data_IF_117804518822
#
_entry.id   IF_117804518822
#
_cell.length_a   1.000
_cell.length_b   1.000
_cell.length_c   1.000
_cell.angle_alpha   90.00
_cell.angle_beta   90.00
_cell.angle_gamma   90.00
#
_symmetry.space_group_name_H-M   'P 1'
#
loop_
_entity.id
_entity.type
_entity.pdbx_description
1 polymer ?
2 non-polymer ?
3 non-polymer ?
4 non-polymer ?
5 water ?
#
# COMPACT_ATOMS: atom_id res chain seq x y z
N UNK A 10 -28.68 1.20 -2.04
CA UNK A 10 -29.69 0.34 -2.77
C UNK A 10 -29.07 -0.96 -3.26
N UNK A 11 -27.76 -0.92 -3.54
CA UNK A 11 -26.95 -2.11 -3.90
C UNK A 11 -25.92 -2.38 -2.79
N UNK A 12 -26.12 -1.71 -1.65
CA UNK A 12 -25.28 -1.90 -0.50
C UNK A 12 -25.30 -3.34 0.00
N UNK A 13 -26.46 -3.96 0.12
CA UNK A 13 -26.49 -5.33 0.64
C UNK A 13 -25.93 -6.29 -0.36
N UNK A 14 -26.10 -5.98 -1.64
CA UNK A 14 -25.54 -6.81 -2.71
C UNK A 14 -24.02 -6.70 -2.69
N UNK A 15 -23.53 -5.48 -2.53
CA UNK A 15 -22.11 -5.24 -2.29
C UNK A 15 -21.53 -6.06 -1.11
N UNK A 16 -22.14 -6.00 0.06
CA UNK A 16 -21.68 -6.85 1.18
C UNK A 16 -21.65 -8.34 0.82
N UNK A 17 -22.68 -8.77 0.10
CA UNK A 17 -22.79 -10.17 -0.36
C UNK A 17 -21.70 -10.54 -1.37
N UNK A 18 -21.33 -9.59 -2.21
CA UNK A 18 -20.13 -9.77 -3.04
C UNK A 18 -18.91 -10.01 -2.17
N UNK A 19 -18.76 -9.22 -1.10
CA UNK A 19 -17.57 -9.35 -0.23
C UNK A 19 -17.60 -10.67 0.54
N UNK A 20 -18.79 -11.11 0.93
CA UNK A 20 -18.89 -12.46 1.49
C UNK A 20 -18.39 -13.53 0.51
N UNK A 21 -18.75 -13.44 -0.77
CA UNK A 21 -18.29 -14.40 -1.79
C UNK A 21 -16.76 -14.27 -1.88
N UNK A 22 -16.24 -13.07 -2.01
CA UNK A 22 -14.79 -12.96 -2.09
C UNK A 22 -14.06 -13.54 -0.84
N UNK A 23 -14.57 -13.23 0.33
CA UNK A 23 -13.88 -13.57 1.55
C UNK A 23 -14.18 -15.02 1.99
N UNK A 24 -15.09 -15.72 1.32
CA UNK A 24 -15.18 -17.18 1.48
C UNK A 24 -13.96 -17.91 0.83
N UNK A 25 -13.19 -17.24 -0.04
CA UNK A 25 -12.12 -17.94 -0.82
C UNK A 25 -10.97 -18.47 0.08
N UNK A 31 -3.83 -22.39 -1.98
CA UNK A 31 -3.74 -21.81 -3.37
C UNK A 31 -2.39 -22.15 -4.08
N UNK A 32 -2.44 -22.93 -5.17
CA UNK A 32 -1.22 -23.36 -5.85
C UNK A 32 -0.73 -22.15 -6.59
N UNK A 33 0.54 -21.87 -6.63
CA UNK A 33 0.95 -20.67 -7.32
C UNK A 33 0.93 -20.86 -8.84
N UNK A 34 0.85 -19.75 -9.58
CA UNK A 34 0.84 -19.78 -11.04
C UNK A 34 0.06 -18.60 -11.61
N UNK A 35 0.24 -18.37 -12.91
CA UNK A 35 -0.54 -17.40 -13.69
C UNK A 35 -1.67 -18.06 -14.53
N UNK A 36 -1.87 -19.36 -14.36
CA UNK A 36 -2.78 -20.12 -15.18
C UNK A 36 -4.21 -19.77 -14.91
N UNK A 37 -4.61 -19.75 -13.65
CA UNK A 37 -6.00 -19.36 -13.33
C UNK A 37 -6.35 -17.92 -13.69
N UNK A 38 -5.44 -16.98 -13.47
CA UNK A 38 -5.71 -15.56 -13.73
C UNK A 38 -5.74 -15.32 -15.26
N UNK A 39 -4.84 -15.96 -15.98
CA UNK A 39 -4.84 -15.87 -17.43
C UNK A 39 -6.16 -16.40 -18.05
N UNK A 40 -6.65 -17.52 -17.54
CA UNK A 40 -7.92 -18.07 -18.00
C UNK A 40 -9.13 -17.20 -17.60
N UNK A 41 -9.19 -16.73 -16.38
CA UNK A 41 -10.27 -15.80 -16.00
C UNK A 41 -10.32 -14.59 -16.93
N UNK A 42 -9.18 -13.92 -17.08
CA UNK A 42 -9.11 -12.77 -17.94
C UNK A 42 -9.47 -13.08 -19.41
N UNK A 43 -9.01 -14.22 -19.92
CA UNK A 43 -9.34 -14.64 -21.24
C UNK A 43 -10.84 -14.75 -21.45
N UNK A 44 -11.53 -15.34 -20.48
CA UNK A 44 -12.97 -15.52 -20.55
C UNK A 44 -13.68 -14.16 -20.42
N UNK A 45 -13.03 -13.15 -19.83
CA UNK A 45 -13.56 -11.81 -19.74
C UNK A 45 -13.17 -10.92 -20.91
N UNK A 46 -12.49 -11.47 -21.91
CA UNK A 46 -12.07 -10.70 -23.09
C UNK A 46 -10.71 -10.01 -22.97
N UNK A 47 -9.90 -10.47 -22.04
CA UNK A 47 -8.57 -9.93 -21.85
C UNK A 47 -8.63 -8.41 -21.67
N UNK A 48 -9.38 -7.98 -20.65
CA UNK A 48 -9.57 -6.55 -20.39
C UNK A 48 -8.27 -5.85 -20.02
N UNK A 49 -7.34 -6.62 -19.48
CA UNK A 49 -6.00 -6.14 -19.12
C UNK A 49 -5.15 -5.65 -20.28
N UNK A 50 -5.53 -6.02 -21.51
CA UNK A 50 -4.78 -5.67 -22.71
C UNK A 50 -5.35 -4.45 -23.43
N UNK A 51 -6.25 -3.78 -22.74
CA UNK A 51 -7.09 -2.77 -23.34
C UNK A 51 -6.56 -1.38 -23.07
N UNK A 52 -5.42 -1.25 -22.37
CA UNK A 52 -4.87 0.04 -21.98
C UNK A 52 -3.41 -0.15 -21.59
N UNK A 53 -2.65 0.92 -21.60
CA UNK A 53 -1.26 0.92 -21.14
C UNK A 53 -1.24 0.70 -19.65
N UNK A 54 -0.10 0.23 -19.16
CA UNK A 54 -0.01 -0.30 -17.83
C UNK A 54 1.33 0.08 -17.24
N UNK A 55 1.36 0.29 -15.92
CA UNK A 55 2.63 0.48 -15.18
C UNK A 55 2.57 -0.46 -14.01
N UNK A 56 3.68 -1.14 -13.77
CA UNK A 56 3.67 -2.29 -12.89
C UNK A 56 4.67 -2.09 -11.79
N UNK A 57 4.20 -2.10 -10.53
CA UNK A 57 5.03 -1.75 -9.37
C UNK A 57 5.07 -2.80 -8.28
N UNK A 58 6.25 -3.37 -8.08
CA UNK A 58 6.49 -4.31 -7.00
C UNK A 58 7.58 -3.87 -6.04
N UNK A 59 7.94 -4.75 -5.15
CA UNK A 59 8.93 -4.44 -4.16
C UNK A 59 8.42 -4.78 -2.79
N UNK A 60 9.31 -5.10 -1.88
CA UNK A 60 8.93 -5.42 -0.52
C UNK A 60 8.25 -4.25 0.24
N UNK A 61 8.85 -3.07 0.12
CA UNK A 61 8.33 -1.89 0.76
C UNK A 61 8.33 -0.74 -0.22
N UNK A 62 7.30 0.10 -0.14
CA UNK A 62 7.21 1.26 -0.99
C UNK A 62 6.39 1.08 -2.25
N UNK A 63 5.90 -0.13 -2.51
CA UNK A 63 5.22 -0.31 -3.79
C UNK A 63 3.86 0.42 -3.81
N UNK A 64 3.15 0.39 -2.70
CA UNK A 64 1.91 1.11 -2.57
C UNK A 64 2.13 2.60 -2.70
N UNK A 65 3.12 3.16 -1.99
CA UNK A 65 3.45 4.62 -2.09
C UNK A 65 3.86 4.99 -3.49
N UNK A 66 4.75 4.19 -4.10
CA UNK A 66 5.24 4.51 -5.45
C UNK A 66 4.08 4.42 -6.44
N UNK A 67 3.25 3.39 -6.34
CA UNK A 67 2.06 3.32 -7.21
C UNK A 67 1.18 4.55 -7.07
N UNK A 68 0.87 4.89 -5.82
CA UNK A 68 0.02 6.03 -5.51
C UNK A 68 0.58 7.32 -6.08
N UNK A 69 1.88 7.53 -5.90
CA UNK A 69 2.55 8.70 -6.44
C UNK A 69 2.48 8.76 -7.98
N UNK A 70 2.75 7.62 -8.61
CA UNK A 70 2.63 7.51 -10.03
C UNK A 70 1.21 7.80 -10.49
N UNK A 71 0.20 7.21 -9.85
CA UNK A 71 -1.18 7.46 -10.27
C UNK A 71 -1.50 8.89 -10.09
N UNK A 72 -1.20 9.43 -8.92
CA UNK A 72 -1.53 10.81 -8.61
C UNK A 72 -0.94 11.81 -9.59
N UNK A 73 0.28 11.55 -10.03
CA UNK A 73 0.91 12.46 -10.99
C UNK A 73 0.20 12.41 -12.36
N UNK A 74 -0.11 11.19 -12.81
CA UNK A 74 -0.78 11.02 -14.07
C UNK A 74 -2.20 11.52 -14.04
N UNK A 75 -2.87 11.32 -12.92
CA UNK A 75 -4.21 11.92 -12.73
C UNK A 75 -4.15 13.46 -12.82
N UNK A 76 -3.15 14.09 -12.19
CA UNK A 76 -2.97 15.53 -12.31
C UNK A 76 -2.68 15.92 -13.73
N UNK A 77 -1.96 15.08 -14.50
CA UNK A 77 -1.61 15.42 -15.87
C UNK A 77 -2.83 15.32 -16.76
N UNK A 78 -3.88 14.75 -16.21
CA UNK A 78 -5.16 14.66 -16.91
C UNK A 78 -5.36 13.35 -17.62
N UNK A 79 -4.50 12.37 -17.41
CA UNK A 79 -4.81 11.01 -17.88
C UNK A 79 -5.99 10.39 -17.11
N UNK A 80 -6.75 9.55 -17.80
CA UNK A 80 -7.74 8.74 -17.15
C UNK A 80 -6.99 7.51 -16.63
N UNK A 81 -6.91 7.39 -15.30
CA UNK A 81 -6.05 6.43 -14.65
C UNK A 81 -6.84 5.42 -13.83
N UNK A 82 -6.63 4.13 -14.07
CA UNK A 82 -7.05 3.10 -13.13
C UNK A 82 -5.85 2.79 -12.24
N UNK A 83 -6.09 2.56 -10.96
CA UNK A 83 -5.02 2.19 -10.07
C UNK A 83 -5.53 1.07 -9.17
N UNK A 84 -4.60 0.14 -8.92
CA UNK A 84 -4.88 -1.15 -8.28
C UNK A 84 -3.96 -1.37 -7.10
N UNK A 85 -4.55 -1.49 -5.90
CA UNK A 85 -3.80 -1.68 -4.68
C UNK A 85 -4.24 -2.92 -3.92
N UNK A 86 -3.39 -3.31 -3.00
CA UNK A 86 -3.66 -4.39 -2.03
C UNK A 86 -2.72 -4.19 -0.85
N UNK A 87 -3.15 -4.50 0.35
CA UNK A 87 -4.50 -4.97 0.61
C UNK A 87 -5.37 -3.70 0.80
N UNK A 88 -6.25 -3.62 1.78
CA UNK A 88 -6.87 -2.35 2.07
C UNK A 88 -6.78 -2.17 3.53
N UNK A 89 -7.03 -0.93 3.95
CA UNK A 89 -7.00 -0.52 5.34
C UNK A 89 -8.38 -0.45 5.97
N UNK A 90 -9.28 0.32 5.35
CA UNK A 90 -10.60 0.59 5.93
C UNK A 90 -11.73 0.04 5.06
N UNK A 91 -11.62 0.18 3.74
CA UNK A 91 -12.63 -0.37 2.88
C UNK A 91 -12.00 -1.06 1.73
N UNK A 92 -12.61 -2.18 1.36
CA UNK A 92 -12.24 -2.94 0.18
C UNK A 92 -12.08 -2.06 -1.06
N UNK A 93 -12.87 -1.00 -1.14
CA UNK A 93 -12.87 -0.16 -2.32
C UNK A 93 -11.58 0.70 -2.56
N UNK A 94 -10.73 0.82 -1.54
CA UNK A 94 -9.36 1.35 -1.73
C UNK A 94 -8.54 0.61 -2.81
N UNK A 95 -8.90 -0.64 -3.07
CA UNK A 95 -8.11 -1.51 -3.92
C UNK A 95 -8.23 -1.13 -5.37
N UNK A 96 -9.34 -0.51 -5.76
CA UNK A 96 -9.64 -0.21 -7.18
C UNK A 96 -10.15 1.22 -7.32
N UNK A 97 -9.45 2.00 -8.14
CA UNK A 97 -9.68 3.41 -8.23
C UNK A 97 -9.68 3.86 -9.66
N UNK A 98 -10.47 4.90 -9.90
CA UNK A 98 -10.53 5.63 -11.14
C UNK A 98 -10.21 7.08 -10.77
N UNK A 99 -9.09 7.54 -11.31
CA UNK A 99 -8.62 8.86 -11.08
C UNK A 99 -8.52 9.06 -9.59
N UNK A 100 -8.09 8.00 -8.93
CA UNK A 100 -7.82 7.99 -7.49
C UNK A 100 -9.07 8.17 -6.62
N UNK A 101 -10.24 7.91 -7.18
CA UNK A 101 -11.44 7.82 -6.42
C UNK A 101 -11.76 6.34 -6.27
N UNK A 102 -12.15 5.87 -5.08
CA UNK A 102 -12.48 4.47 -4.86
C UNK A 102 -13.69 4.06 -5.73
N UNK A 103 -13.60 2.88 -6.31
CA UNK A 103 -14.74 2.27 -6.92
C UNK A 103 -15.93 2.35 -5.95
N UNK A 104 -17.12 2.63 -6.49
CA UNK A 104 -18.30 2.62 -5.72
C UNK A 104 -18.72 1.20 -5.39
N UNK A 105 -19.49 1.07 -4.33
CA UNK A 105 -20.16 -0.19 -4.03
C UNK A 105 -20.95 -0.73 -5.23
N UNK A 106 -21.69 0.18 -5.87
CA UNK A 106 -22.53 -0.12 -7.03
C UNK A 106 -21.69 -0.72 -8.20
N UNK A 107 -20.55 -0.13 -8.49
CA UNK A 107 -19.73 -0.69 -9.52
C UNK A 107 -19.06 -1.99 -9.16
N UNK A 108 -18.71 -2.18 -7.90
CA UNK A 108 -18.15 -3.44 -7.49
C UNK A 108 -19.22 -4.51 -7.78
N UNK A 109 -20.44 -4.22 -7.38
CA UNK A 109 -21.57 -5.12 -7.62
C UNK A 109 -21.73 -5.38 -9.13
N UNK A 110 -21.66 -4.33 -9.92
CA UNK A 110 -21.79 -4.44 -11.38
C UNK A 110 -20.71 -5.32 -12.01
N UNK A 111 -19.45 -5.04 -11.72
CA UNK A 111 -18.40 -5.86 -12.23
C UNK A 111 -18.53 -7.30 -11.73
N UNK A 112 -18.88 -7.48 -10.47
CA UNK A 112 -19.10 -8.82 -10.00
C UNK A 112 -20.23 -9.55 -10.81
N UNK A 113 -21.33 -8.91 -11.06
CA UNK A 113 -22.41 -9.54 -11.78
C UNK A 113 -22.03 -9.91 -13.22
N UNK A 114 -21.26 -9.05 -13.87
CA UNK A 114 -20.58 -9.42 -15.13
C UNK A 114 -19.73 -10.69 -15.08
N UNK A 115 -18.91 -10.85 -14.04
CA UNK A 115 -18.00 -12.00 -13.91
C UNK A 115 -18.66 -13.25 -13.35
N UNK A 116 -19.76 -13.08 -12.62
CA UNK A 116 -20.45 -14.15 -11.91
C UNK A 116 -20.62 -15.46 -12.71
N UNK A 117 -21.21 -15.45 -13.91
CA UNK A 117 -21.35 -16.71 -14.62
C UNK A 117 -20.01 -17.32 -14.93
N UNK A 118 -19.02 -16.49 -15.25
CA UNK A 118 -17.67 -17.02 -15.53
C UNK A 118 -17.07 -17.61 -14.31
N UNK A 119 -17.16 -16.90 -13.19
CA UNK A 119 -16.68 -17.45 -11.92
C UNK A 119 -17.44 -18.69 -11.52
N UNK A 120 -18.73 -18.75 -11.79
CA UNK A 120 -19.53 -19.90 -11.37
C UNK A 120 -19.04 -21.15 -12.06
N UNK A 121 -18.66 -20.96 -13.32
CA UNK A 121 -18.13 -22.00 -14.19
C UNK A 121 -16.74 -22.49 -13.75
N UNK A 122 -15.79 -21.56 -13.59
CA UNK A 122 -14.44 -21.83 -13.10
C UNK A 122 -14.47 -22.40 -11.69
N UNK A 123 -15.42 -21.95 -10.87
CA UNK A 123 -15.51 -22.38 -9.48
C UNK A 123 -15.93 -23.80 -9.32
N UNK A 124 -16.39 -24.43 -10.37
CA UNK A 124 -16.77 -25.83 -10.27
C UNK A 124 -15.62 -26.80 -10.08
N UNK A 125 -14.40 -26.38 -10.39
CA UNK A 125 -13.25 -27.25 -10.33
C UNK A 125 -12.17 -26.54 -9.63
N UNK A 126 -11.62 -27.18 -8.60
CA UNK A 126 -10.62 -26.53 -7.78
C UNK A 126 -9.41 -26.05 -8.61
N UNK A 127 -8.99 -26.84 -9.59
CA UNK A 127 -7.80 -26.46 -10.38
C UNK A 127 -8.00 -25.19 -11.19
N UNK A 128 -9.27 -24.86 -11.51
CA UNK A 128 -9.56 -23.66 -12.29
C UNK A 128 -10.10 -22.52 -11.47
N UNK A 129 -10.46 -22.79 -10.23
CA UNK A 129 -11.12 -21.79 -9.40
C UNK A 129 -10.18 -20.64 -9.00
N UNK A 130 -10.48 -19.39 -9.36
CA UNK A 130 -9.55 -18.31 -9.03
C UNK A 130 -9.54 -17.98 -7.53
N UNK A 131 -8.41 -17.55 -7.02
CA UNK A 131 -8.26 -17.20 -5.60
C UNK A 131 -8.91 -15.85 -5.37
N UNK A 132 -9.01 -15.44 -4.11
CA UNK A 132 -9.47 -14.10 -3.80
C UNK A 132 -8.79 -13.03 -4.63
N UNK A 133 -7.47 -13.04 -4.57
CA UNK A 133 -6.68 -12.00 -5.22
C UNK A 133 -6.79 -12.06 -6.73
N UNK A 134 -6.87 -13.26 -7.27
CA UNK A 134 -7.12 -13.42 -8.67
C UNK A 134 -8.42 -12.77 -9.06
N UNK A 135 -9.47 -13.04 -8.30
CA UNK A 135 -10.78 -12.48 -8.65
C UNK A 135 -10.76 -10.93 -8.59
N UNK A 136 -10.22 -10.40 -7.50
CA UNK A 136 -10.19 -8.96 -7.29
C UNK A 136 -9.36 -8.28 -8.39
N UNK A 137 -8.25 -8.89 -8.73
CA UNK A 137 -7.39 -8.35 -9.76
C UNK A 137 -8.11 -8.31 -11.09
N UNK A 138 -8.82 -9.37 -11.42
CA UNK A 138 -9.56 -9.44 -12.66
C UNK A 138 -10.70 -8.41 -12.65
N UNK A 139 -11.32 -8.24 -11.46
CA UNK A 139 -12.30 -7.20 -11.28
C UNK A 139 -11.72 -5.82 -11.60
N UNK A 140 -10.54 -5.52 -11.07
CA UNK A 140 -9.90 -4.26 -11.39
C UNK A 140 -9.66 -4.14 -12.87
N UNK A 141 -9.07 -5.16 -13.49
CA UNK A 141 -8.77 -5.12 -14.92
C UNK A 141 -10.01 -4.88 -15.75
N UNK A 142 -11.08 -5.56 -15.40
CA UNK A 142 -12.35 -5.42 -16.11
C UNK A 142 -12.91 -4.00 -15.93
N UNK A 143 -12.86 -3.52 -14.69
CA UNK A 143 -13.35 -2.20 -14.37
C UNK A 143 -12.60 -1.13 -15.18
N UNK A 144 -11.28 -1.21 -15.20
CA UNK A 144 -10.47 -0.31 -15.97
C UNK A 144 -10.85 -0.35 -17.41
N UNK A 145 -11.14 -1.52 -17.95
CA UNK A 145 -11.64 -1.64 -19.31
C UNK A 145 -13.05 -1.01 -19.47
N UNK A 146 -13.98 -1.34 -18.58
CA UNK A 146 -15.33 -0.80 -18.72
C UNK A 146 -15.20 0.73 -18.61
N UNK A 147 -14.21 1.24 -17.88
CA UNK A 147 -14.10 2.69 -17.71
C UNK A 147 -13.25 3.36 -18.79
N UNK A 148 -12.74 2.60 -19.76
CA UNK A 148 -11.93 3.20 -20.84
C UNK A 148 -10.75 4.03 -20.31
N UNK A 149 -9.99 3.48 -19.40
CA UNK A 149 -8.84 4.21 -18.84
C UNK A 149 -7.73 4.32 -19.89
N UNK A 150 -6.90 5.34 -19.77
CA UNK A 150 -5.74 5.50 -20.65
C UNK A 150 -4.62 4.59 -20.15
N UNK A 151 -4.50 4.56 -18.84
CA UNK A 151 -3.44 3.82 -18.20
C UNK A 151 -3.85 3.27 -16.86
N UNK A 152 -3.35 2.07 -16.56
CA UNK A 152 -3.57 1.45 -15.27
C UNK A 152 -2.24 1.33 -14.52
N UNK A 153 -2.21 1.72 -13.25
CA UNK A 153 -1.06 1.54 -12.38
C UNK A 153 -1.36 0.43 -11.44
N UNK A 154 -0.51 -0.60 -11.44
CA UNK A 154 -0.77 -1.83 -10.73
C UNK A 154 0.29 -2.10 -9.71
N UNK A 155 -0.15 -2.16 -8.48
CA UNK A 155 0.65 -2.62 -7.39
C UNK A 155 0.62 -4.18 -7.34
N UNK A 156 1.79 -4.79 -7.30
CA UNK A 156 1.92 -6.20 -7.12
C UNK A 156 1.29 -6.57 -5.79
N UNK A 157 0.53 -7.66 -5.80
CA UNK A 157 -0.03 -8.23 -4.56
C UNK A 157 1.08 -8.75 -3.66
N UNK A 158 1.90 -9.63 -4.22
CA UNK A 158 2.91 -10.35 -3.48
C UNK A 158 3.90 -10.94 -4.50
N UNK A 159 5.19 -10.86 -4.20
CA UNK A 159 6.22 -11.45 -5.04
C UNK A 159 6.34 -10.66 -6.32
N UNK A 160 5.89 -11.29 -7.41
CA UNK A 160 5.83 -10.64 -8.70
C UNK A 160 5.70 -11.68 -9.80
N UNK A 161 6.65 -12.60 -9.84
CA UNK A 161 6.70 -13.60 -10.89
C UNK A 161 5.30 -14.24 -11.18
N UNK A 162 4.60 -14.63 -10.13
CA UNK A 162 3.34 -15.40 -10.26
C UNK A 162 2.17 -14.66 -9.63
N UNK A 163 2.37 -13.37 -9.44
CA UNK A 163 1.35 -12.49 -8.97
C UNK A 163 0.30 -12.29 -10.03
N UNK A 164 -0.96 -12.23 -9.60
CA UNK A 164 -2.06 -12.06 -10.51
C UNK A 164 -1.92 -10.87 -11.43
N UNK A 165 -1.30 -9.79 -10.97
CA UNK A 165 -1.07 -8.61 -11.78
C UNK A 165 -0.06 -8.80 -12.90
N UNK A 166 0.72 -9.87 -12.84
CA UNK A 166 1.87 -10.06 -13.74
C UNK A 166 1.51 -10.57 -15.14
N UNK A 167 0.22 -10.53 -15.46
CA UNK A 167 -0.28 -10.82 -16.77
C UNK A 167 -0.09 -9.65 -17.73
N UNK A 168 0.34 -8.50 -17.20
CA UNK A 168 0.46 -7.29 -18.00
C UNK A 168 1.78 -7.26 -18.75
N UNK A 169 1.80 -6.43 -19.80
CA UNK A 169 3.03 -5.95 -20.43
C UNK A 169 3.08 -4.40 -20.32
N UNK A 170 3.78 -3.89 -19.31
CA UNK A 170 3.68 -2.50 -18.95
C UNK A 170 4.61 -1.59 -19.73
N UNK A 171 4.46 -0.30 -19.53
CA UNK A 171 5.40 0.67 -20.07
C UNK A 171 6.72 0.66 -19.25
N UNK A 172 6.61 0.24 -18.00
CA UNK A 172 7.72 0.22 -17.08
C UNK A 172 7.36 -0.73 -15.97
N UNK A 173 8.36 -1.45 -15.48
CA UNK A 173 8.27 -2.34 -14.33
C UNK A 173 9.20 -1.75 -13.27
N UNK A 174 8.66 -1.61 -12.08
CA UNK A 174 9.39 -1.04 -10.96
C UNK A 174 9.50 -2.04 -9.84
N UNK A 175 10.70 -2.23 -9.34
CA UNK A 175 10.89 -2.98 -8.11
C UNK A 175 11.47 -2.06 -7.06
N UNK A 176 10.61 -1.55 -6.19
CA UNK A 176 11.01 -0.44 -5.35
C UNK A 176 12.18 -0.87 -4.46
N UNK A 177 11.95 -1.96 -3.70
CA UNK A 177 12.96 -2.62 -2.90
C UNK A 177 12.84 -4.14 -2.91
N UNK A 178 13.92 -4.76 -2.45
CA UNK A 178 13.94 -6.17 -2.13
C UNK A 178 14.52 -6.32 -0.71
N UNK A 179 13.64 -6.63 0.25
CA UNK A 179 14.03 -6.75 1.67
C UNK A 179 13.62 -8.12 2.23
N UNK A 180 14.42 -8.62 3.17
CA UNK A 180 14.28 -9.96 3.77
C UNK A 180 13.09 -9.93 4.71
N UNK A 188 13.56 -17.34 3.00
CA UNK A 188 14.21 -17.07 1.72
C UNK A 188 15.44 -16.18 1.83
N UNK A 189 16.42 -16.41 0.94
CA UNK A 189 17.55 -15.50 0.79
C UNK A 189 17.08 -14.29 0.01
N UNK A 190 17.81 -13.19 0.14
CA UNK A 190 17.60 -12.02 -0.71
C UNK A 190 17.55 -12.37 -2.17
N UNK A 191 18.41 -13.29 -2.58
CA UNK A 191 18.55 -13.64 -3.95
C UNK A 191 17.28 -14.34 -4.44
N UNK A 192 16.69 -15.18 -3.61
CA UNK A 192 15.40 -15.84 -3.94
C UNK A 192 14.23 -14.88 -4.04
N UNK A 193 14.14 -14.01 -3.04
CA UNK A 193 13.14 -12.95 -3.02
C UNK A 193 13.32 -12.04 -4.25
N UNK A 194 14.54 -11.58 -4.44
CA UNK A 194 14.91 -10.80 -5.62
C UNK A 194 14.50 -11.48 -6.91
N UNK A 195 14.63 -12.79 -6.98
CA UNK A 195 14.26 -13.49 -8.18
C UNK A 195 12.75 -13.49 -8.45
N UNK A 196 11.98 -13.83 -7.43
CA UNK A 196 10.51 -13.77 -7.48
C UNK A 196 10.03 -12.38 -7.98
N UNK A 197 10.60 -11.34 -7.40
CA UNK A 197 10.27 -9.98 -7.79
C UNK A 197 10.69 -9.61 -9.22
N UNK A 198 11.83 -10.10 -9.70
CA UNK A 198 12.20 -9.77 -11.04
C UNK A 198 11.43 -10.54 -12.10
N UNK A 199 10.45 -11.38 -11.72
CA UNK A 199 9.47 -11.95 -12.67
C UNK A 199 8.51 -10.97 -13.34
N UNK A 200 8.44 -9.74 -12.81
CA UNK A 200 7.71 -8.62 -13.46
C UNK A 200 8.55 -7.84 -14.48
N UNK A 201 9.82 -8.20 -14.64
CA UNK A 201 10.65 -7.67 -15.72
C UNK A 201 10.25 -8.32 -17.04
N UNK A 202 9.94 -7.48 -18.04
CA UNK A 202 9.35 -7.89 -19.30
C UNK A 202 10.23 -7.45 -20.45
N UNK A 203 10.16 -8.19 -21.55
CA UNK A 203 11.05 -8.00 -22.69
C UNK A 203 11.07 -6.57 -23.20
N UNK A 204 12.24 -5.96 -23.19
CA UNK A 204 12.39 -4.59 -23.68
C UNK A 204 11.74 -3.54 -22.82
N UNK A 205 11.03 -3.94 -21.77
CA UNK A 205 10.34 -2.99 -20.92
C UNK A 205 11.36 -2.56 -19.90
N UNK A 206 11.53 -1.27 -19.72
CA UNK A 206 12.50 -0.82 -18.71
C UNK A 206 12.15 -1.30 -17.31
N UNK A 207 13.18 -1.31 -16.46
CA UNK A 207 13.03 -1.62 -15.04
C UNK A 207 13.59 -0.44 -14.24
N UNK A 208 12.83 -0.02 -13.23
CA UNK A 208 13.31 0.95 -12.26
C UNK A 208 13.36 0.35 -10.86
N UNK A 209 14.47 0.56 -10.16
CA UNK A 209 14.60 0.10 -8.77
C UNK A 209 15.22 1.09 -7.77
N UNK A 210 14.65 1.05 -6.56
CA UNK A 210 15.16 1.79 -5.40
C UNK A 210 16.05 0.93 -4.55
N UNK A 211 16.49 -0.21 -5.09
CA UNK A 211 17.24 -1.19 -4.31
C UNK A 211 18.72 -0.88 -4.43
N UNK A 212 19.42 -1.11 -3.33
CA UNK A 212 20.84 -0.92 -3.23
C UNK A 212 21.63 -2.19 -2.82
N UNK A 213 20.98 -3.22 -2.28
CA UNK A 213 21.74 -4.48 -2.00
C UNK A 213 22.26 -5.17 -3.26
N UNK A 214 23.56 -5.36 -3.26
CA UNK A 214 24.28 -5.97 -4.36
C UNK A 214 23.64 -7.28 -4.83
N UNK A 215 23.28 -8.11 -3.86
CA UNK A 215 22.73 -9.45 -4.10
C UNK A 215 21.47 -9.36 -4.92
N UNK A 216 20.66 -8.38 -4.52
CA UNK A 216 19.38 -8.13 -5.12
C UNK A 216 19.54 -7.55 -6.54
N UNK A 217 20.45 -6.58 -6.68
CA UNK A 217 20.64 -5.90 -7.96
C UNK A 217 21.24 -6.86 -8.98
N UNK A 218 22.15 -7.72 -8.53
CA UNK A 218 22.76 -8.75 -9.39
C UNK A 218 21.69 -9.59 -10.11
N UNK A 219 20.67 -10.00 -9.37
CA UNK A 219 19.60 -10.79 -9.97
C UNK A 219 18.86 -9.95 -11.02
N UNK A 220 18.42 -8.76 -10.62
CA UNK A 220 17.67 -7.88 -11.50
C UNK A 220 18.48 -7.50 -12.72
N UNK A 221 19.78 -7.26 -12.53
CA UNK A 221 20.67 -6.99 -13.64
C UNK A 221 20.67 -8.14 -14.63
N UNK A 222 20.80 -9.36 -14.12
CA UNK A 222 20.84 -10.53 -14.96
C UNK A 222 19.53 -10.71 -15.72
N UNK A 223 18.40 -10.54 -15.04
CA UNK A 223 17.10 -10.66 -15.73
C UNK A 223 16.84 -9.58 -16.80
N UNK A 224 17.07 -8.32 -16.43
CA UNK A 224 16.95 -7.19 -17.36
C UNK A 224 17.90 -7.31 -18.56
N UNK A 225 19.14 -7.65 -18.30
CA UNK A 225 20.10 -7.83 -19.39
C UNK A 225 19.59 -8.91 -20.34
N UNK A 226 19.06 -10.00 -19.78
CA UNK A 226 18.46 -11.09 -20.56
C UNK A 226 17.26 -10.63 -21.33
N UNK A 227 16.37 -9.88 -20.67
CA UNK A 227 15.14 -9.34 -21.30
C UNK A 227 15.35 -8.09 -22.20
N UNK A 228 16.62 -7.66 -22.31
CA UNK A 228 16.98 -6.45 -23.04
C UNK A 228 16.19 -5.22 -22.53
N UNK A 229 16.04 -5.20 -21.20
CA UNK A 229 15.34 -4.14 -20.48
C UNK A 229 16.35 -3.15 -19.94
N UNK A 230 16.16 -1.89 -20.26
CA UNK A 230 16.97 -0.86 -19.65
C UNK A 230 16.60 -0.73 -18.17
N UNK A 231 17.63 -0.79 -17.33
CA UNK A 231 17.49 -0.76 -15.88
C UNK A 231 17.96 0.56 -15.28
N UNK A 232 17.17 1.13 -14.39
CA UNK A 232 17.58 2.34 -13.71
C UNK A 232 17.56 2.11 -12.23
N UNK A 233 18.61 2.56 -11.59
CA UNK A 233 18.89 2.19 -10.22
C UNK A 233 19.15 3.44 -9.41
N UNK A 234 18.52 3.54 -8.26
CA UNK A 234 18.71 4.72 -7.42
C UNK A 234 20.19 4.99 -7.14
N UNK A 235 20.57 6.27 -7.05
CA UNK A 235 21.98 6.69 -6.89
C UNK A 235 22.88 6.41 -8.07
N UNK A 236 22.53 5.43 -8.92
CA UNK A 236 23.14 5.28 -10.22
C UNK A 236 22.43 6.18 -11.25
N UNK A 237 21.23 5.80 -11.67
CA UNK A 237 20.56 6.49 -12.77
C UNK A 237 19.66 7.63 -12.34
N UNK A 238 19.40 7.72 -11.04
CA UNK A 238 18.71 8.85 -10.49
C UNK A 238 18.96 8.94 -9.02
N UNK A 239 18.60 10.07 -8.45
CA UNK A 239 18.81 10.31 -7.04
C UNK A 239 17.85 11.38 -6.52
N UNK A 240 17.76 11.47 -5.18
CA UNK A 240 17.00 12.51 -4.50
C UNK A 240 17.85 13.12 -3.39
N UNK A 241 17.64 14.39 -3.12
CA UNK A 241 18.41 15.07 -2.08
C UNK A 241 17.37 15.72 -1.18
N UNK A 242 17.36 15.30 0.09
CA UNK A 242 16.42 15.83 1.06
C UNK A 242 16.85 17.26 1.35
N UNK A 243 15.98 18.23 1.10
CA UNK A 243 16.27 19.63 1.42
C UNK A 243 15.78 19.92 2.82
N UNK A 244 14.62 19.38 3.21
CA UNK A 244 14.13 19.46 4.59
C UNK A 244 12.87 18.65 4.84
N UNK A 245 12.85 18.00 5.98
CA UNK A 245 11.72 17.25 6.44
C UNK A 245 10.93 18.14 7.39
N UNK A 246 9.64 18.25 7.16
CA UNK A 246 8.79 19.09 7.96
C UNK A 246 7.43 18.51 7.73
N UNK A 247 6.68 18.30 8.80
CA UNK A 247 5.39 17.67 8.70
C UNK A 247 4.58 18.25 7.55
N UNK A 248 4.08 17.39 6.68
CA UNK A 248 3.27 17.75 5.48
C UNK A 248 3.96 18.66 4.46
N UNK A 249 5.27 18.81 4.56
CA UNK A 249 5.95 19.77 3.73
C UNK A 249 7.39 19.35 3.63
N UNK A 250 7.62 18.17 3.06
CA UNK A 250 8.93 17.55 2.99
C UNK A 250 9.54 17.82 1.65
N UNK A 251 10.67 18.52 1.68
CA UNK A 251 11.18 19.20 0.53
C UNK A 251 12.46 18.50 0.06
N UNK A 252 12.54 18.26 -1.26
CA UNK A 252 13.67 17.57 -1.87
C UNK A 252 13.92 17.98 -3.34
N UNK A 253 15.16 17.76 -3.81
CA UNK A 253 15.52 17.83 -5.23
C UNK A 253 15.52 16.42 -5.83
N UNK A 254 15.22 16.32 -7.13
CA UNK A 254 15.30 15.07 -7.88
C UNK A 254 16.25 15.25 -9.06
N UNK A 255 17.09 14.26 -9.35
CA UNK A 255 17.93 14.21 -10.57
C UNK A 255 17.70 12.93 -11.34
N UNK A 256 17.07 13.01 -12.50
CA UNK A 256 16.92 11.84 -13.37
C UNK A 256 17.17 12.33 -14.77
N UNK A 257 16.36 11.94 -15.76
CA UNK A 257 16.38 12.62 -17.06
C UNK A 257 16.18 14.09 -16.79
N UNK A 258 15.12 14.40 -16.05
CA UNK A 258 14.85 15.74 -15.58
C UNK A 258 15.38 15.97 -14.19
N UNK A 259 15.52 17.24 -13.89
CA UNK A 259 15.96 17.72 -12.60
C UNK A 259 14.90 18.67 -12.07
N UNK A 260 14.57 18.48 -10.80
CA UNK A 260 13.58 19.30 -10.13
C UNK A 260 14.17 19.67 -8.78
N UNK A 261 13.94 20.91 -8.35
CA UNK A 261 14.43 21.38 -7.07
C UNK A 261 13.25 21.76 -6.17
N UNK A 262 13.39 21.52 -4.87
CA UNK A 262 12.32 21.81 -3.90
C UNK A 262 10.93 21.28 -4.25
N UNK A 263 10.90 20.01 -4.62
CA UNK A 263 9.69 19.25 -4.65
C UNK A 263 9.20 19.02 -3.24
N UNK A 264 7.90 18.89 -3.08
CA UNK A 264 7.29 18.76 -1.78
C UNK A 264 6.42 17.51 -1.73
N UNK A 265 6.68 16.70 -0.72
CA UNK A 265 5.80 15.61 -0.36
C UNK A 265 5.01 15.95 0.88
N UNK A 266 3.75 15.61 0.82
CA UNK A 266 2.91 15.76 1.96
C UNK A 266 3.16 14.60 2.90
N UNK A 267 3.28 13.41 2.30
CA UNK A 267 3.62 12.19 3.04
C UNK A 267 4.90 12.39 3.82
N UNK A 268 4.90 11.94 5.07
CA UNK A 268 6.02 12.15 5.97
C UNK A 268 6.85 10.91 6.06
N UNK A 269 8.11 11.09 6.37
CA UNK A 269 9.05 9.99 6.38
C UNK A 269 10.05 10.14 5.25
N UNK A 270 11.34 9.98 5.55
CA UNK A 270 12.41 10.15 4.52
C UNK A 270 12.49 9.00 3.47
N UNK A 271 12.05 7.79 3.81
CA UNK A 271 11.83 6.74 2.81
C UNK A 271 10.87 7.15 1.73
N UNK A 272 9.92 8.04 2.06
CA UNK A 272 8.94 8.44 1.07
C UNK A 272 9.58 9.36 0.03
N UNK A 273 10.65 10.06 0.41
CA UNK A 273 11.31 10.92 -0.55
C UNK A 273 12.01 10.03 -1.58
N UNK A 274 12.53 8.91 -1.12
CA UNK A 274 13.09 7.95 -2.04
C UNK A 274 12.02 7.29 -2.92
N UNK A 275 10.87 7.01 -2.35
CA UNK A 275 9.81 6.42 -3.14
C UNK A 275 9.43 7.41 -4.22
N UNK A 276 9.40 8.69 -3.87
CA UNK A 276 9.14 9.77 -4.85
C UNK A 276 10.18 9.78 -6.01
N UNK A 277 11.47 9.67 -5.72
CA UNK A 277 12.46 9.49 -6.79
C UNK A 277 12.15 8.28 -7.66
N UNK A 278 11.84 7.17 -7.03
CA UNK A 278 11.50 5.96 -7.78
C UNK A 278 10.29 6.20 -8.70
N UNK A 279 9.26 6.87 -8.18
CA UNK A 279 8.06 7.19 -8.94
C UNK A 279 8.36 8.07 -10.18
N UNK A 280 9.23 9.07 -9.99
CA UNK A 280 9.58 9.98 -11.05
C UNK A 280 10.42 9.27 -12.10
N UNK A 281 11.40 8.48 -11.65
CA UNK A 281 12.11 7.62 -12.62
C UNK A 281 11.14 6.67 -13.33
N UNK A 282 10.22 6.05 -12.61
CA UNK A 282 9.31 5.17 -13.24
C UNK A 282 8.63 5.89 -14.39
N UNK A 283 8.20 7.11 -14.11
CA UNK A 283 7.48 7.97 -15.06
C UNK A 283 8.37 8.45 -16.22
N UNK A 284 9.61 8.83 -15.92
CA UNK A 284 10.57 9.14 -16.99
C UNK A 284 10.77 7.96 -17.96
N UNK A 285 11.02 6.78 -17.38
CA UNK A 285 11.33 5.56 -18.13
C UNK A 285 10.21 5.10 -19.07
N UNK A 286 9.04 5.61 -18.80
CA UNK A 286 7.82 5.18 -19.45
C UNK A 286 7.63 5.92 -20.80
N UNK A 287 8.27 7.11 -20.91
CA UNK A 287 8.13 8.01 -22.03
C UNK A 287 6.91 8.93 -22.00
N UNK A 288 5.96 8.76 -21.10
CA UNK A 288 4.72 9.49 -21.18
C UNK A 288 4.95 10.98 -21.01
N UNK A 289 4.25 11.80 -21.75
CA UNK A 289 4.36 13.22 -21.54
C UNK A 289 3.77 13.65 -20.18
N UNK A 290 4.54 14.48 -19.48
CA UNK A 290 4.22 14.90 -18.14
C UNK A 290 4.69 16.30 -17.90
N UNK A 291 3.88 17.09 -17.20
CA UNK A 291 4.25 18.45 -16.87
C UNK A 291 4.86 18.39 -15.52
N UNK A 292 5.72 19.36 -15.24
CA UNK A 292 6.25 19.59 -13.92
C UNK A 292 5.14 19.96 -12.95
N UNK A 293 4.13 20.69 -13.43
CA UNK A 293 2.96 20.99 -12.60
C UNK A 293 2.30 19.73 -12.02
N UNK A 294 2.05 18.75 -12.88
CA UNK A 294 1.44 17.48 -12.50
C UNK A 294 2.32 16.67 -11.52
N UNK A 295 3.62 16.71 -11.74
CA UNK A 295 4.56 16.02 -10.89
C UNK A 295 4.45 16.68 -9.52
N UNK A 296 4.54 17.99 -9.47
CA UNK A 296 4.50 18.64 -8.16
C UNK A 296 3.17 18.43 -7.45
N UNK A 297 2.08 18.51 -8.20
CA UNK A 297 0.76 18.41 -7.57
C UNK A 297 0.50 16.98 -7.17
N UNK A 298 0.83 16.05 -8.04
CA UNK A 298 0.65 14.61 -7.78
C UNK A 298 1.42 14.15 -6.55
N UNK A 299 2.68 14.61 -6.42
CA UNK A 299 3.48 14.38 -5.19
C UNK A 299 2.92 15.03 -3.93
N UNK A 300 2.41 16.23 -4.06
CA UNK A 300 1.69 16.87 -2.96
C UNK A 300 0.43 16.10 -2.52
N UNK A 301 -0.19 15.41 -3.49
CA UNK A 301 -1.50 14.73 -3.32
C UNK A 301 -1.40 13.29 -2.89
N UNK A 302 -0.26 12.66 -3.19
CA UNK A 302 0.00 11.29 -2.76
C UNK A 302 -0.20 11.05 -1.25
N UNK A 303 -0.77 9.89 -0.95
CA UNK A 303 -1.12 9.51 0.39
C UNK A 303 -0.99 8.00 0.50
N UNK A 304 -0.28 7.51 1.52
CA UNK A 304 -0.22 6.11 1.79
C UNK A 304 -0.89 5.83 3.10
N UNK A 305 -2.06 5.23 3.04
CA UNK A 305 -2.92 5.21 4.22
C UNK A 305 -2.34 4.34 5.33
N UNK A 306 -2.34 4.88 6.54
CA UNK A 306 -1.88 4.18 7.72
C UNK A 306 -0.40 3.89 7.71
N UNK A 307 0.35 4.55 6.84
CA UNK A 307 1.74 4.34 6.73
C UNK A 307 2.38 5.65 7.15
N UNK A 308 2.55 5.80 8.46
CA UNK A 308 3.11 7.00 9.10
C UNK A 308 2.38 8.18 8.57
N UNK A 309 1.07 8.03 8.73
CA UNK A 309 0.10 8.97 8.28
C UNK A 309 -0.22 9.84 9.46
N UNK A 310 -0.06 11.14 9.29
CA UNK A 310 -0.45 12.08 10.33
C UNK A 310 -1.69 12.81 9.87
N UNK A 311 -2.74 12.76 10.68
CA UNK A 311 -3.99 13.42 10.43
C UNK A 311 -4.26 14.40 11.55
N UNK A 312 -4.36 15.69 11.25
CA UNK A 312 -4.85 16.67 12.19
C UNK A 312 -6.35 16.63 12.13
N UNK A 313 -6.97 16.36 13.26
CA UNK A 313 -8.42 16.31 13.36
C UNK A 313 -8.75 17.16 14.56
N UNK A 314 -9.49 18.22 14.33
CA UNK A 314 -10.02 19.04 15.40
C UNK A 314 -8.91 19.62 16.26
N UNK A 315 -7.79 19.93 15.63
CA UNK A 315 -6.63 20.51 16.35
C UNK A 315 -5.65 19.47 16.88
N UNK A 316 -6.09 18.22 17.01
CA UNK A 316 -5.24 17.19 17.57
C UNK A 316 -4.60 16.39 16.46
N UNK A 317 -3.33 16.01 16.66
CA UNK A 317 -2.61 15.17 15.72
C UNK A 317 -2.75 13.76 16.10
N UNK A 318 -2.91 12.93 15.06
CA UNK A 318 -2.88 11.49 15.13
C UNK A 318 -1.80 10.95 14.22
N UNK A 319 -0.96 10.08 14.75
CA UNK A 319 0.01 9.37 13.95
C UNK A 319 -0.55 7.97 13.78
N UNK A 320 -1.06 7.70 12.57
CA UNK A 320 -1.68 6.44 12.26
C UNK A 320 -0.60 5.63 11.59
N UNK A 321 -0.18 4.55 12.25
CA UNK A 321 0.77 3.67 11.66
C UNK A 321 0.43 2.25 11.98
N UNK A 322 0.26 1.46 10.94
CA UNK A 322 -0.13 0.08 11.10
C UNK A 322 0.93 -0.89 11.56
N UNK A 323 2.15 -0.40 11.90
CA UNK A 323 3.23 -1.20 12.45
C UNK A 323 2.63 -2.30 13.33
N UNK A 324 3.03 -3.55 13.07
CA UNK A 324 2.58 -4.72 13.84
C UNK A 324 3.71 -5.77 13.95
N UNK A 325 4.94 -5.33 13.69
CA UNK A 325 6.16 -6.15 13.70
C UNK A 325 7.05 -5.43 14.62
N UNK A 326 7.96 -6.14 15.25
CA UNK A 326 9.02 -5.45 15.96
C UNK A 326 9.76 -4.51 14.99
N UNK A 327 10.10 -5.01 13.80
CA UNK A 327 10.70 -4.19 12.76
C UNK A 327 9.90 -2.92 12.42
N UNK A 328 8.62 -3.08 12.10
CA UNK A 328 7.77 -1.94 11.78
C UNK A 328 7.65 -0.91 12.91
N UNK A 329 7.55 -1.41 14.13
CA UNK A 329 7.49 -0.57 15.31
C UNK A 329 8.78 0.27 15.49
N UNK A 330 9.92 -0.39 15.33
CA UNK A 330 11.21 0.27 15.37
C UNK A 330 11.28 1.40 14.32
N UNK A 331 10.77 1.15 13.13
CA UNK A 331 10.69 2.20 12.09
C UNK A 331 9.78 3.35 12.48
N UNK A 332 8.68 3.02 13.14
CA UNK A 332 7.77 4.02 13.58
C UNK A 332 8.50 4.98 14.49
N UNK A 333 9.25 4.43 15.44
CA UNK A 333 9.88 5.20 16.48
C UNK A 333 10.93 6.12 15.90
N UNK A 334 11.65 5.62 14.91
CA UNK A 334 12.60 6.40 14.14
C UNK A 334 11.93 7.59 13.49
N UNK A 335 10.83 7.31 12.82
CA UNK A 335 10.03 8.36 12.22
C UNK A 335 9.48 9.38 13.23
N UNK A 336 8.96 8.90 14.36
CA UNK A 336 8.60 9.76 15.49
C UNK A 336 9.69 10.66 16.01
N UNK A 337 10.94 10.20 16.03
CA UNK A 337 12.02 11.02 16.54
C UNK A 337 12.37 12.17 15.59
N UNK A 338 12.02 12.02 14.32
CA UNK A 338 12.32 13.03 13.34
C UNK A 338 11.33 14.16 13.38
N UNK A 339 10.07 13.82 13.52
CA UNK A 339 9.02 14.78 13.31
C UNK A 339 8.40 15.28 14.61
N UNK A 340 8.70 14.62 15.73
CA UNK A 340 8.03 14.93 17.02
C UNK A 340 9.01 15.07 18.16
N UNK A 341 10.22 15.49 17.84
CA UNK A 341 11.31 15.41 18.78
C UNK A 341 10.99 16.02 20.18
N UNK A 342 10.62 17.30 20.19
CA UNK A 342 10.19 17.96 21.46
C UNK A 342 8.80 17.59 22.00
N UNK A 343 8.04 16.81 21.24
CA UNK A 343 6.62 16.67 21.51
C UNK A 343 6.27 15.60 22.53
N UNK A 344 5.38 15.94 23.47
CA UNK A 344 4.77 14.94 24.35
C UNK A 344 3.80 14.12 23.55
N UNK A 345 3.85 12.80 23.75
CA UNK A 345 3.09 11.85 22.96
C UNK A 345 2.34 10.88 23.81
N UNK A 346 1.23 10.41 23.27
CA UNK A 346 0.40 9.39 23.86
C UNK A 346 0.34 8.25 22.83
N UNK A 347 0.17 7.03 23.32
CA UNK A 347 0.16 5.82 22.52
C UNK A 347 -1.15 5.17 22.79
N UNK A 348 -1.84 4.84 21.70
CA UNK A 348 -2.98 3.95 21.75
C UNK A 348 -2.54 2.72 20.96
N UNK A 349 -2.42 1.58 21.67
CA UNK A 349 -1.90 0.34 21.11
C UNK A 349 -2.83 -0.90 21.29
N UNK A 350 -3.07 -1.59 20.19
CA UNK A 350 -3.81 -2.86 20.22
C UNK A 350 -3.06 -3.80 19.32
N UNK A 351 -2.73 -4.98 19.82
CA UNK A 351 -2.01 -5.93 19.03
C UNK A 351 -2.75 -7.24 19.16
N UNK A 352 -2.88 -7.96 18.06
CA UNK A 352 -3.38 -9.32 18.10
C UNK A 352 -2.33 -10.26 18.69
N UNK A 353 -2.81 -11.42 19.13
CA UNK A 353 -1.96 -12.35 19.86
C UNK A 353 -1.11 -13.16 18.90
N UNK A 354 -1.44 -13.11 17.62
CA UNK A 354 -0.65 -13.78 16.57
C UNK A 354 0.59 -13.01 16.21
N UNK A 355 0.84 -11.91 16.89
CA UNK A 355 1.98 -11.08 16.60
C UNK A 355 2.95 -11.13 17.77
N UNK A 356 4.16 -10.64 17.57
CA UNK A 356 5.13 -10.64 18.66
C UNK A 356 4.95 -9.45 19.60
N UNK A 357 3.91 -9.56 20.42
CA UNK A 357 3.46 -8.47 21.27
C UNK A 357 4.57 -7.84 22.03
N UNK A 358 5.36 -8.68 22.68
CA UNK A 358 6.40 -8.24 23.61
C UNK A 358 7.52 -7.51 22.88
N UNK A 359 7.99 -8.08 21.79
CA UNK A 359 9.06 -7.46 21.04
C UNK A 359 8.52 -6.18 20.37
N UNK A 360 7.23 -6.08 20.09
CA UNK A 360 6.68 -4.79 19.61
C UNK A 360 6.64 -3.73 20.70
N UNK A 361 6.09 -4.08 21.86
CA UNK A 361 5.89 -3.13 22.98
C UNK A 361 7.22 -2.52 23.46
N UNK A 362 8.25 -3.34 23.40
CA UNK A 362 9.56 -2.96 23.83
C UNK A 362 10.17 -1.86 23.01
N UNK A 363 9.74 -1.73 21.76
CA UNK A 363 10.24 -0.64 20.90
C UNK A 363 9.83 0.73 21.44
N UNK A 364 8.68 0.73 22.11
CA UNK A 364 8.02 1.96 22.50
C UNK A 364 8.33 2.48 23.88
N UNK A 365 9.29 1.84 24.56
CA UNK A 365 9.68 2.28 25.87
C UNK A 365 10.40 3.63 25.77
N UNK A 366 10.19 4.50 26.75
CA UNK A 366 10.95 5.73 26.84
C UNK A 366 10.50 6.82 25.89
N UNK A 367 9.34 6.66 25.26
CA UNK A 367 8.88 7.62 24.24
C UNK A 367 7.61 8.35 24.62
N UNK A 368 6.69 7.64 25.25
CA UNK A 368 5.34 8.17 25.44
C UNK A 368 5.14 8.66 26.84
N UNK A 369 4.38 9.73 26.94
CA UNK A 369 4.02 10.28 28.18
C UNK A 369 2.84 9.46 28.72
N UNK A 370 2.16 8.72 27.88
CA UNK A 370 0.94 8.06 28.28
C UNK A 370 0.70 6.91 27.34
N UNK A 371 0.36 5.76 27.91
CA UNK A 371 0.16 4.54 27.19
C UNK A 371 -1.20 3.98 27.54
N UNK A 372 -1.96 3.75 26.47
CA UNK A 372 -3.29 3.22 26.53
C UNK A 372 -3.31 1.97 25.64
N UNK A 373 -3.61 0.83 26.23
CA UNK A 373 -3.78 -0.41 25.52
C UNK A 373 -5.27 -0.48 25.26
N UNK A 374 -5.61 -0.92 24.06
CA UNK A 374 -7.01 -0.98 23.63
C UNK A 374 -7.25 -2.29 22.94
N UNK A 375 -8.50 -2.64 22.71
CA UNK A 375 -8.79 -3.90 21.97
C UNK A 375 -8.84 -3.70 20.46
N UNK A 376 -8.06 -4.44 19.70
CA UNK A 376 -8.26 -4.52 18.26
C UNK A 376 -9.71 -4.92 17.93
N UNK A 377 -10.36 -4.09 17.11
CA UNK A 377 -11.76 -4.28 16.74
C UNK A 377 -11.83 -5.32 15.59
N UNK A 378 -11.99 -6.56 16.03
CA UNK A 378 -11.90 -7.71 15.17
C UNK A 378 -12.22 -8.91 16.03
N UNK A 379 -13.01 -9.84 15.50
CA UNK A 379 -13.28 -11.08 16.20
C UNK A 379 -12.03 -11.93 16.37
N UNK A 380 -11.00 -11.59 15.59
CA UNK A 380 -9.68 -12.18 15.73
C UNK A 380 -8.95 -11.79 17.03
N UNK A 381 -9.37 -10.71 17.68
CA UNK A 381 -8.67 -10.25 18.90
C UNK A 381 -8.88 -11.18 20.09
N UNK A 382 -7.84 -11.88 20.54
CA UNK A 382 -7.86 -12.64 21.81
C UNK A 382 -6.71 -12.23 22.73
N UNK A 383 -6.89 -12.55 24.02
CA UNK A 383 -5.90 -12.32 25.08
C UNK A 383 -5.58 -10.88 25.40
N UNK A 384 -6.60 -10.05 25.43
CA UNK A 384 -6.43 -8.71 25.91
C UNK A 384 -5.69 -8.74 27.25
N UNK A 385 -5.99 -9.76 28.02
CA UNK A 385 -5.48 -9.89 29.37
C UNK A 385 -3.95 -9.90 29.43
N UNK A 386 -3.33 -10.75 28.61
CA UNK A 386 -1.87 -10.90 28.66
C UNK A 386 -1.20 -9.76 27.91
N UNK A 387 -1.89 -9.18 26.93
CA UNK A 387 -1.40 -7.97 26.28
C UNK A 387 -1.16 -6.85 27.26
N UNK A 388 -2.17 -6.59 28.09
CA UNK A 388 -2.11 -5.57 29.11
C UNK A 388 -1.00 -5.87 30.13
N UNK A 389 -0.90 -7.13 30.55
CA UNK A 389 0.11 -7.53 31.51
C UNK A 389 1.52 -7.28 30.99
N UNK A 390 1.73 -7.67 29.73
CA UNK A 390 2.96 -7.40 29.03
C UNK A 390 3.29 -5.93 29.00
N UNK A 391 2.34 -5.11 28.59
CA UNK A 391 2.52 -3.66 28.56
C UNK A 391 2.96 -3.17 29.91
N UNK A 392 2.32 -3.70 30.94
CA UNK A 392 2.65 -3.35 32.31
C UNK A 392 4.04 -3.79 32.73
N UNK A 393 4.54 -4.86 32.12
CA UNK A 393 6.00 -5.22 32.18
C UNK A 393 6.99 -4.13 31.67
N UNK A 394 6.54 -3.26 30.75
CA UNK A 394 7.35 -2.15 30.16
C UNK A 394 7.06 -0.69 30.55
N UNK A 395 5.91 -0.33 31.13
CA UNK A 395 5.61 1.10 31.38
C UNK A 395 4.83 1.29 32.69
N UNK A 396 5.12 2.34 33.45
CA UNK A 396 4.35 2.60 34.71
C UNK A 396 2.96 3.09 34.38
N UNK A 397 2.88 3.74 33.25
CA UNK A 397 1.68 4.34 32.72
C UNK A 397 0.40 3.45 32.73
N UNK A 398 0.55 2.24 32.19
CA UNK A 398 -0.57 1.63 31.41
C UNK A 398 -2.02 1.91 31.85
N UNK A 399 -2.83 2.39 30.89
CA UNK A 399 -4.29 2.41 31.02
C UNK A 399 -4.85 1.45 30.03
N UNK A 400 -6.04 0.97 30.32
CA UNK A 400 -6.76 0.11 29.42
C UNK A 400 -8.02 0.85 29.08
N UNK A 401 -8.16 1.19 27.81
CA UNK A 401 -9.42 1.72 27.31
C UNK A 401 -9.77 0.84 26.14
N UNK A 402 -10.74 -0.02 26.39
CA UNK A 402 -11.01 -1.13 25.50
C UNK A 402 -11.56 -0.74 24.12
N UNK A 403 -12.48 0.21 24.11
CA UNK A 403 -12.97 0.80 22.88
C UNK A 403 -11.94 1.76 22.35
N UNK A 404 -11.37 1.46 21.18
CA UNK A 404 -10.26 2.29 20.67
C UNK A 404 -10.67 3.73 20.31
N UNK A 405 -11.96 3.96 20.07
CA UNK A 405 -12.45 5.29 19.73
C UNK A 405 -12.57 6.14 20.99
N UNK A 406 -12.88 5.48 22.12
CA UNK A 406 -12.86 6.13 23.41
C UNK A 406 -11.44 6.43 23.74
N UNK A 407 -10.56 5.47 23.51
CA UNK A 407 -9.12 5.67 23.71
C UNK A 407 -8.62 6.89 22.99
N UNK A 408 -8.91 7.06 21.71
CA UNK A 408 -8.42 8.26 21.02
C UNK A 408 -9.14 9.50 21.44
N UNK A 409 -10.42 9.38 21.79
CA UNK A 409 -11.18 10.52 22.28
C UNK A 409 -10.58 11.09 23.57
N UNK A 410 -9.90 10.23 24.33
CA UNK A 410 -9.40 10.52 25.65
C UNK A 410 -8.06 11.25 25.72
N UNK A 411 -7.36 11.30 24.60
CA UNK A 411 -6.07 11.98 24.56
C UNK A 411 -6.18 13.47 24.23
N UNK A 412 -5.20 14.20 24.73
CA UNK A 412 -4.97 15.61 24.44
C UNK A 412 -3.73 15.75 23.55
N UNK A 413 -2.72 14.91 23.84
CA UNK A 413 -1.44 14.95 23.17
C UNK A 413 -1.55 14.38 21.81
N UNK A 414 -0.60 14.76 20.96
CA UNK A 414 -0.38 14.06 19.72
C UNK A 414 -0.34 12.51 20.00
N UNK A 415 -1.21 11.76 19.30
CA UNK A 415 -1.51 10.37 19.66
C UNK A 415 -1.09 9.45 18.54
N UNK A 416 -0.29 8.44 18.88
CA UNK A 416 0.16 7.40 17.99
C UNK A 416 -0.80 6.22 18.15
N UNK A 417 -1.48 5.87 17.07
CA UNK A 417 -2.37 4.72 17.03
C UNK A 417 -1.68 3.62 16.21
N UNK A 418 -1.36 2.51 16.85
CA UNK A 418 -0.58 1.50 16.22
C UNK A 418 -0.78 0.11 16.86
N UNK A 419 -0.12 -0.90 16.30
CA UNK A 419 -0.17 -2.25 16.83
C UNK A 419 -0.79 -3.24 15.88
N UNK A 420 -1.66 -2.73 15.00
CA UNK A 420 -2.58 -3.55 14.22
C UNK A 420 -3.13 -2.71 13.09
N UNK A 421 -3.08 -3.23 11.87
CA UNK A 421 -3.71 -2.64 10.69
C UNK A 421 -5.23 -2.53 10.79
N UNK A 422 -5.87 -3.57 11.33
CA UNK A 422 -7.30 -3.53 11.70
C UNK A 422 -7.58 -2.33 12.59
N UNK A 423 -6.83 -2.20 13.68
CA UNK A 423 -6.98 -1.07 14.57
C UNK A 423 -6.81 0.26 13.82
N UNK A 424 -5.71 0.41 13.09
CA UNK A 424 -5.50 1.66 12.39
C UNK A 424 -6.60 1.97 11.34
N UNK A 425 -7.03 1.00 10.56
CA UNK A 425 -8.01 1.25 9.55
C UNK A 425 -9.32 1.63 10.17
N UNK A 426 -9.63 1.04 11.32
CA UNK A 426 -10.87 1.29 12.02
C UNK A 426 -10.95 2.70 12.59
N UNK A 427 -9.90 3.07 13.27
CA UNK A 427 -9.77 4.43 13.81
C UNK A 427 -9.67 5.52 12.73
N UNK A 428 -8.92 5.27 11.67
CA UNK A 428 -8.84 6.18 10.57
C UNK A 428 -10.21 6.37 10.00
N UNK A 429 -10.97 5.30 9.89
CA UNK A 429 -12.26 5.47 9.26
C UNK A 429 -13.12 6.41 10.12
N UNK A 430 -13.07 6.24 11.41
CA UNK A 430 -13.92 7.02 12.25
C UNK A 430 -13.51 8.44 12.28
N UNK A 431 -12.21 8.66 12.30
CA UNK A 431 -11.66 9.98 12.32
C UNK A 431 -11.98 10.77 11.06
N UNK A 432 -11.96 10.08 9.93
CA UNK A 432 -12.17 10.73 8.67
C UNK A 432 -13.62 10.72 8.25
N UNK A 433 -14.42 9.78 8.76
CA UNK A 433 -15.84 9.76 8.35
C UNK A 433 -16.84 9.90 9.49
N UNK A 434 -16.40 9.77 10.71
CA UNK A 434 -17.36 9.84 11.80
C UNK A 434 -18.30 8.66 11.89
N UNK A 435 -17.99 7.62 11.10
CA UNK A 435 -18.65 6.35 11.17
C UNK A 435 -17.78 5.19 10.75
N UNK A 436 -18.33 4.00 10.97
CA UNK A 436 -17.70 2.74 10.75
C UNK A 436 -18.58 1.99 9.77
N UNK A 437 -18.02 1.68 8.63
CA UNK A 437 -18.76 1.00 7.61
C UNK A 437 -19.03 -0.46 8.02
N UNK A 438 -20.02 -1.05 7.37
CA UNK A 438 -20.50 -2.38 7.71
C UNK A 438 -19.54 -3.51 7.32
N UNK A 439 -18.55 -3.21 6.49
CA UNK A 439 -17.48 -4.17 6.13
C UNK A 439 -16.77 -4.67 7.39
N UNK A 440 -16.63 -3.79 8.38
CA UNK A 440 -16.12 -4.18 9.68
C UNK A 440 -16.96 -5.27 10.36
N UNK A 441 -18.26 -5.37 10.04
CA UNK A 441 -19.08 -6.47 10.59
C UNK A 441 -18.92 -7.82 9.84
N UNK A 442 -18.49 -7.77 8.57
CA UNK A 442 -18.26 -8.97 7.72
C UNK A 442 -17.25 -9.94 8.33
X LIG B 1 6.05 -8.68 -1.32
X LIG B 1 4.62 -8.42 -1.09
X LIG B 1 6.81 -8.28 -0.15
X LIG B 1 6.42 -7.89 -2.51
X LIG B 1 6.30 -10.07 -1.65
X LIG C 1 4.00 0.41 0.88
X LIG C 1 5.11 -0.25 1.53
X LIG C 1 2.88 0.69 1.76
X LIG C 1 3.57 -0.54 -0.15
X LIG C 1 4.38 1.72 0.34
X LIG D 1 -3.31 -6.85 12.17
X LIG D 1 -3.47 -6.84 13.61
X LIG D 1 -3.21 -8.21 11.67
X LIG D 1 -4.47 -6.26 11.54
X LIG D 1 -2.11 -6.07 11.86
X LIG E 1 -9.88 -11.83 25.62
X LIG E 1 -9.05 -10.81 24.95
X LIG E 1 -10.49 -11.10 26.74
X LIG E 1 -8.98 -12.83 26.20
X LIG E 1 -10.76 -12.41 24.58
X LIG F 1 -3.08 12.50 26.35
X LIG G 1 -12.21 -3.99 6.78
X LIG H 1 0.37 -5.57 -2.05
X LIG H 1 1.36 -4.74 0.03
X LIG H 1 0.87 -3.17 -0.19
X LIG H 1 0.78 -1.07 0.50
X LIG H 1 -1.25 -0.46 -1.08
X LIG I 1 -9.69 14.19 21.71
X LIG I 1 -9.12 15.81 23.57
X LIG I 1 -10.01 14.46 25.32
X LIG I 1 -7.66 16.73 21.92
#
# INVERSE_FOLDING_TARGET
MGSDKIHHHHHHMAYLEVLRYLYHKRPMGKVKPGLERISMLLSKLGNPHLEYKTIHIGGTNGKGSVANMVSNILVSQGYRVGSYYSPHLSTFRERIRLNEEYISEEDVVKIYETMEPILNELDKEEIFSPSFFEVVTAMAFLYFAEKNVDIAVLEVGLGGRLDATNVVFPLCSTIVTVDRDHEKTLGYTIEQIAWEKSGIIKERVPLVTGERKREALKVMEDVARKKSSRMYVIDKDFSVKVKSLKLHENRFDYCGENTFEDLVLTMNGPHQIENAGVALKTLEATGLPLSEKAIREGLKNAKNLGRFEILEKNGKMYILDGAHNPHGAESLVRSLKLYFNGEPLSLVIGILDDKNREDILRKYTGIFERVIVTRVPSPRMKDMNSLVDMAKKFFKNVEVIEDPLEAIESTERATVVTGSLFLVGYVREFLTTGKINEEWKL
SO4 S O1 O2 O3 O4
SO4 S O1 O2 O3 O4
SO4 S O1 O2 O3 O4
SO4 S O1 O2 O3 O4
CL CL
CL CL
UNL O1 O2 O3 O4 O5
UNL O1 O2 O3 O4
#
